data_IF_827751000825
#
_entry.id   IF_827751000825
#
_cell.length_a   1.000
_cell.length_b   1.000
_cell.length_c   1.000
_cell.angle_alpha   90.00
_cell.angle_beta   90.00
_cell.angle_gamma   90.00
#
_symmetry.space_group_name_H-M   'P 1'
#
loop_
_entity.id
_entity.type
_entity.pdbx_description
1 polymer ?
#
# COMPACT_ATOMS: atom_id res chain seq x y z
N UNK A 1 -25.32 11.96 -2.89
CA UNK A 1 -23.75 12.24 -3.33
C UNK A 1 -23.30 12.98 -3.50
N UNK A 2 -21.93 13.06 -3.03
CA UNK A 2 -21.05 14.45 -3.09
C UNK A 2 -20.71 14.56 -4.19
N UNK A 3 -21.02 15.97 -4.92
CA UNK A 3 -20.51 16.13 -6.11
C UNK A 3 -19.30 17.12 -5.43
N UNK A 4 -18.19 17.01 -6.12
CA UNK A 4 -16.99 17.44 -5.76
C UNK A 4 -16.48 18.61 -6.90
N UNK A 5 -16.41 20.07 -7.35
CA UNK A 5 -15.86 20.53 -7.88
C UNK A 5 -14.75 20.97 -7.61
N UNK A 6 -13.46 21.10 -8.40
CA UNK A 6 -12.34 20.97 -8.43
C UNK A 6 -11.93 22.85 -9.22
N UNK A 7 -11.83 23.68 -8.60
CA UNK A 7 -11.66 24.80 -9.42
C UNK A 7 -10.23 25.36 -9.73
N UNK A 8 -9.45 25.96 -10.59
CA UNK A 8 -8.31 26.77 -10.78
C UNK A 8 -7.41 24.99 -11.27
N UNK A 9 -7.75 23.69 -12.46
CA UNK A 9 -7.33 23.37 -12.63
C UNK A 9 -6.47 23.81 -13.47
N UNK A 10 -5.08 23.76 -13.73
CA UNK A 10 -4.21 24.05 -15.32
C UNK A 10 -4.79 23.41 -16.68
N UNK A 11 -5.11 24.31 -17.67
CA UNK A 11 -5.67 23.94 -18.85
C UNK A 11 -4.85 22.78 -19.58
N UNK A 12 -3.78 22.32 -19.44
CA UNK A 12 -2.63 21.52 -19.48
C UNK A 12 -3.13 20.69 -18.96
N UNK A 13 -3.00 20.59 -17.53
CA UNK A 13 -3.22 19.43 -16.56
C UNK A 13 -4.68 18.93 -16.88
N UNK A 14 -5.81 19.60 -17.09
CA UNK A 14 -7.14 19.42 -17.77
C UNK A 14 -7.04 18.37 -19.10
N UNK A 15 -6.16 18.65 -19.97
CA UNK A 15 -5.87 18.26 -21.43
C UNK A 15 -5.20 17.02 -21.05
N UNK A 16 -4.57 16.56 -19.94
CA UNK A 16 -3.54 15.33 -20.54
C UNK A 16 -4.82 13.99 -19.29
N UNK A 17 -5.98 15.07 -18.11
CA UNK A 17 -6.16 14.68 -17.62
C UNK A 17 -7.42 13.63 -19.03
N UNK A 18 -8.21 14.66 -19.76
CA UNK A 18 -8.91 14.33 -20.62
C UNK A 18 -8.43 12.69 -21.63
N UNK A 19 -6.73 12.86 -21.99
CA UNK A 19 -6.31 12.24 -22.73
C UNK A 19 -6.17 10.83 -22.22
N UNK A 20 -5.71 10.74 -20.63
CA UNK A 20 -5.61 9.61 -20.03
C UNK A 20 -7.30 8.90 -19.80
N UNK A 21 -8.47 9.59 -19.51
CA UNK A 21 -9.22 9.25 -19.22
C UNK A 21 -9.75 8.54 -20.98
N UNK A 22 -9.09 8.79 -22.19
CA UNK A 22 -9.72 8.48 -23.12
C UNK A 22 -9.17 7.31 -23.70
N UNK A 23 -7.71 7.47 -23.17
CA UNK A 23 -6.69 6.15 -23.27
C UNK A 23 -7.12 4.68 -22.36
N UNK A 24 -7.74 5.00 -21.45
CA UNK A 24 -8.47 4.30 -20.58
C UNK A 24 -9.85 3.63 -20.87
N UNK A 25 -10.74 4.79 -21.82
CA UNK A 25 -11.78 3.95 -22.35
C UNK A 25 -13.10 4.51 -21.51
N UNK A 26 -12.72 5.21 -20.54
CA UNK A 26 -13.46 6.17 -19.31
C UNK A 26 -13.75 7.35 -19.69
N UNK A 27 -14.85 7.73 -19.29
CA UNK A 27 -15.48 9.41 -19.11
C UNK A 27 -14.22 9.99 -18.45
N UNK A 28 -14.38 11.35 -18.32
CA UNK A 28 -13.25 11.81 -17.55
C UNK A 28 -13.38 12.19 -15.94
N UNK A 29 -14.84 12.42 -15.89
CA UNK A 29 -15.41 11.86 -14.47
C UNK A 29 -15.38 10.45 -13.77
N UNK A 30 -15.41 9.46 -14.78
CA UNK A 30 -15.41 8.23 -14.21
C UNK A 30 -13.96 7.92 -13.86
N UNK A 31 -12.96 8.39 -14.44
CA UNK A 31 -11.38 8.27 -14.78
C UNK A 31 -11.15 8.91 -13.52
N UNK A 32 -11.75 10.47 -12.88
CA UNK A 32 -11.07 11.07 -11.89
C UNK A 32 -11.95 10.38 -10.56
N UNK A 33 -12.86 10.06 -10.59
CA UNK A 33 -13.54 9.18 -9.56
C UNK A 33 -12.34 8.35 -9.24
N UNK A 34 -12.42 7.17 -10.06
CA UNK A 34 -11.21 6.00 -10.00
C UNK A 34 -10.06 6.27 -9.58
N UNK A 35 -9.51 7.43 -10.15
CA UNK A 35 -8.27 7.92 -9.63
C UNK A 35 -7.94 8.26 -8.03
N UNK A 36 -8.87 9.12 -7.80
CA UNK A 36 -9.68 9.39 -6.34
C UNK A 36 -9.39 7.84 -5.62
N UNK A 37 -10.53 7.58 -5.54
CA UNK A 37 -10.95 6.30 -5.08
C UNK A 37 -9.00 5.24 -5.38
N UNK A 38 -8.46 5.26 -6.02
CA UNK A 38 -7.09 4.40 -6.20
C UNK A 38 -5.83 5.41 -5.17
N UNK A 39 -6.15 6.53 -5.14
CA UNK A 39 -4.76 7.39 -4.19
C UNK A 39 -5.26 7.00 -2.88
N UNK A 40 -6.51 7.22 -2.34
CA UNK A 40 -7.09 6.94 -1.00
C UNK A 40 -6.42 5.29 -0.37
N UNK A 41 -7.17 4.59 -1.50
CA UNK A 41 -6.83 2.98 -0.78
C UNK A 41 -5.45 2.93 -0.96
N UNK A 42 -4.54 3.68 -2.56
CA UNK A 42 -3.26 3.34 -2.00
C UNK A 42 -2.50 3.58 -0.87
N UNK A 43 -3.03 4.85 -0.23
CA UNK A 43 -1.72 5.10 1.01
C UNK A 43 -2.33 3.93 1.87
N UNK A 44 -3.77 3.10 2.51
CA UNK A 44 -3.97 2.87 3.19
C UNK A 44 -3.54 1.08 3.22
N UNK A 45 -3.23 0.93 1.64
CA UNK A 45 -2.95 -0.71 1.34
C UNK A 45 -1.36 -0.49 2.03
N UNK A 46 -0.31 0.62 1.71
CA UNK A 46 0.82 0.80 1.65
C UNK A 46 1.20 0.62 3.26
N UNK A 47 0.40 1.43 4.02
CA UNK A 47 0.04 1.06 5.29
C UNK A 47 -0.42 -0.04 5.84
N UNK A 48 -0.84 -0.92 5.35
CA UNK A 48 -1.22 -2.44 6.05
C UNK A 48 -0.08 -3.14 5.34
N UNK A 49 1.13 -2.84 4.10
CA UNK A 49 1.51 -4.01 3.83
C UNK A 49 3.02 -3.97 4.64
N UNK A 50 3.31 -2.62 5.21
CA UNK A 50 4.20 -1.76 6.11
C UNK A 50 3.93 -2.82 7.62
N UNK A 51 2.74 -2.33 8.04
CA UNK A 51 2.50 -3.50 9.02
C UNK A 51 2.35 -5.11 9.05
N UNK A 52 2.08 -5.82 8.01
CA UNK A 52 2.80 -6.79 7.67
C UNK A 52 3.72 -7.49 7.50
N UNK A 53 4.64 -6.55 6.81
CA UNK A 53 6.14 -6.91 6.79
C UNK A 53 6.51 -6.81 8.17
N UNK A 54 6.34 -5.76 8.77
CA UNK A 54 7.07 -5.74 10.12
C UNK A 54 6.73 -6.78 11.42
N UNK A 55 5.45 -6.92 10.87
CA UNK A 55 4.82 -8.10 11.65
C UNK A 55 5.86 -9.78 11.36
N UNK A 56 6.38 -10.31 10.07
CA UNK A 56 6.73 -10.74 9.95
C UNK A 56 8.13 -10.86 10.16
N UNK A 57 8.60 -9.82 9.87
CA UNK A 57 10.21 -9.57 10.94
C UNK A 57 9.83 -9.97 12.39
N UNK A 58 9.15 -9.69 12.92
CA UNK A 58 9.00 -9.80 14.44
C UNK A 58 9.34 -11.19 14.38
N UNK A 59 7.96 -12.15 13.96
CA UNK A 59 7.83 -13.26 14.24
C UNK A 59 9.24 -14.13 13.80
N UNK A 60 9.91 -13.78 12.86
CA UNK A 60 11.42 -14.58 12.27
C UNK A 60 12.04 -14.79 13.62
N UNK A 61 12.72 -12.82 14.28
CA UNK A 61 13.38 -12.98 14.98
C UNK A 61 12.63 -13.86 16.16
N UNK A 62 12.04 -13.80 16.42
CA UNK A 62 11.02 -14.37 17.90
C UNK A 62 11.60 -15.84 17.29
N UNK A 63 11.17 -16.55 16.47
CA UNK A 63 11.06 -18.20 15.80
C UNK A 63 13.10 -18.39 16.05
N UNK A 64 13.77 -17.49 15.50
CA UNK A 64 15.48 -17.51 15.50
C UNK A 64 15.90 -17.29 17.15
N UNK A 65 15.45 -16.73 17.23
CA UNK A 65 15.88 -16.33 19.36
C UNK A 65 15.72 -17.93 19.63
N UNK A 66 14.08 -18.26 19.73
CA UNK A 66 13.66 -19.43 20.34
C UNK A 66 14.60 -20.47 19.56
N UNK A 67 15.11 -20.83 18.70
CA UNK A 67 15.73 -21.98 18.11
C UNK A 67 16.80 -21.70 18.84
N UNK A 68 17.93 -20.54 18.79
CA UNK A 68 19.11 -20.08 19.63
C UNK A 68 19.28 -21.00 21.37
N UNK A 69 17.71 -20.09 21.97
CA UNK A 69 17.87 -20.91 23.31
C UNK A 69 17.88 -22.49 23.17
N UNK A 70 16.94 -23.00 22.55
CA UNK A 70 17.12 -24.31 22.18
C UNK A 70 18.06 -25.25 22.19
N UNK A 71 19.02 -24.70 20.99
CA UNK A 71 20.41 -24.74 20.89
C UNK A 71 21.18 -25.18 22.71
N UNK A 72 21.25 -23.90 23.17
CA UNK A 72 22.05 -24.03 24.27
C UNK A 72 21.65 -24.83 24.86
N UNK A 73 20.09 -24.80 25.17
CA UNK A 73 19.54 -25.60 26.08
C UNK A 73 19.85 -27.60 25.72
N UNK A 74 19.90 -28.05 24.59
CA UNK A 74 20.36 -28.96 24.41
C UNK A 74 22.24 -29.02 24.42
N UNK A 75 22.71 -28.27 24.37
CA UNK A 75 24.10 -28.17 24.79
C UNK A 75 24.75 -28.43 25.88
N UNK A 76 23.74 -27.70 26.79
CA UNK A 76 24.09 -27.77 27.97
C UNK A 76 23.32 -29.01 28.86
N UNK A 77 22.74 -29.87 28.30
CA UNK A 77 21.91 -30.72 28.90
C UNK A 77 22.28 -32.17 28.26
N UNK A 78 23.52 -32.37 27.46
CA UNK A 78 24.06 -33.19 26.74
C UNK A 78 25.73 -33.65 26.95
N UNK A 79 26.05 -32.58 27.99
CA UNK A 79 27.42 -32.40 28.73
C UNK A 79 27.13 -32.97 29.93
#
# INVERSE_FOLDING_TARGET
MANITIKGVSENTKTRLADKAKKAGLSEQKYLKKLLDTHVIAEEVEGVQSTYEELCKTVLTVVEKNTEVLREFIRVNEE
#
